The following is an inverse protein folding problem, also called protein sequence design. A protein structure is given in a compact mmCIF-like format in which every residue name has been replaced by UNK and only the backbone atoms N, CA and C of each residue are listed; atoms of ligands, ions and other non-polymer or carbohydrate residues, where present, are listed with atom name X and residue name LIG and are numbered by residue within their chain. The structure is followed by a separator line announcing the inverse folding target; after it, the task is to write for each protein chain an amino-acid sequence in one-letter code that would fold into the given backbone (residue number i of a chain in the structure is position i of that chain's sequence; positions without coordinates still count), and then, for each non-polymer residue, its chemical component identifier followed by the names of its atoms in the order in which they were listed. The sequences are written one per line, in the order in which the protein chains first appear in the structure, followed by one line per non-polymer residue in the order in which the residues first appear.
data_IF_839201420623
#
_entry.id   IF_839201420623
#
_cell.length_a   1.000
_cell.length_b   1.000
_cell.length_c   1.000
_cell.angle_alpha   90.00
_cell.angle_beta   90.00
_cell.angle_gamma   90.00
#
_symmetry.space_group_name_H-M   'P 1'
#
loop_
_entity.id
_entity.type
_entity.pdbx_description
1 polymer ?
#
# COMPACT_ATOMS: atom_id res chain seq x y z
N UNK A 1 31.58 -10.01 -9.36
CA UNK A 1 32.12 -8.77 -9.29
C UNK A 1 32.95 -9.17 -7.71
N UNK A 2 34.22 -7.94 -7.71
CA UNK A 2 35.53 -8.50 -7.30
C UNK A 2 35.85 -10.15 -7.17
N UNK A 3 35.74 -10.87 -6.45
CA UNK A 3 36.17 -12.07 -6.64
C UNK A 3 36.33 -12.87 -7.59
N UNK A 4 35.96 -12.37 -8.92
CA UNK A 4 35.81 -12.82 -10.07
C UNK A 4 36.20 -12.02 -11.02
N UNK A 5 36.93 -10.99 -10.67
CA UNK A 5 38.00 -9.86 -11.33
C UNK A 5 37.20 -9.26 -12.33
N UNK A 6 35.43 -8.85 -12.12
CA UNK A 6 34.64 -8.05 -12.51
C UNK A 6 35.05 -6.76 -12.20
N UNK A 7 34.57 -5.70 -13.46
CA UNK A 7 34.26 -4.45 -12.77
C UNK A 7 33.32 -4.32 -11.24
N UNK A 8 34.26 -3.61 -10.53
CA UNK A 8 33.00 -2.44 -9.61
C UNK A 8 32.66 -1.64 -9.28
N UNK A 9 31.14 -1.57 -8.79
CA UNK A 9 30.30 -0.35 -8.76
C UNK A 9 30.95 0.79 -8.46
N UNK A 10 30.83 2.37 -9.11
CA UNK A 10 31.45 3.19 -9.20
C UNK A 10 30.22 4.29 -8.20
N UNK A 11 29.15 3.64 -7.76
CA UNK A 11 28.43 4.68 -6.74
C UNK A 11 28.18 3.69 -5.68
N UNK A 12 28.35 3.07 -5.24
CA UNK A 12 28.31 2.08 -4.24
C UNK A 12 29.80 1.47 -3.91
N UNK A 13 29.92 1.40 -2.33
CA UNK A 13 31.31 1.03 -1.41
C UNK A 13 31.55 -0.36 -1.84
N UNK A 14 32.66 -0.73 -1.99
CA UNK A 14 32.89 -2.32 -2.40
C UNK A 14 33.36 -2.62 -1.21
N UNK A 15 33.36 -3.67 -0.67
CA UNK A 15 33.76 -4.56 0.52
C UNK A 15 34.29 -5.69 0.00
N UNK A 16 35.38 -6.20 0.23
CA UNK A 16 35.89 -7.49 -0.53
C UNK A 16 35.35 -8.45 0.66
N UNK A 17 34.76 -8.72 2.13
CA UNK A 17 34.54 -9.20 2.75
C UNK A 17 32.90 -9.09 2.89
N UNK A 18 31.67 -9.30 2.66
CA UNK A 18 30.90 -9.00 2.78
C UNK A 18 29.91 -8.90 4.32
N UNK A 19 29.25 -7.79 4.98
CA UNK A 19 28.31 -7.99 6.00
C UNK A 19 27.45 -8.92 6.04
N UNK A 20 27.80 -9.81 6.92
CA UNK A 20 26.75 -10.82 7.23
C UNK A 20 26.45 -10.45 8.72
N UNK A 21 24.45 -11.24 9.02
CA UNK A 21 23.96 -11.21 10.21
C UNK A 21 23.33 -9.39 10.11
N UNK A 22 23.28 -9.01 9.17
CA UNK A 22 22.41 -7.70 9.70
C UNK A 22 21.25 -7.19 9.96
N UNK A 23 20.50 -8.69 10.47
CA UNK A 23 19.53 -8.45 10.87
C UNK A 23 19.88 -8.58 12.60
N UNK A 24 19.68 -7.30 13.28
CA UNK A 24 19.84 -7.81 14.64
C UNK A 24 18.46 -8.48 16.10
N UNK A 25 16.95 -8.24 14.64
CA UNK A 25 15.96 -8.70 15.68
C UNK A 25 14.83 -9.12 14.16
N UNK A 26 14.43 -10.17 14.11
CA UNK A 26 13.51 -10.83 13.28
C UNK A 26 12.29 -11.52 14.04
N UNK A 27 11.58 -10.82 14.07
CA UNK A 27 9.53 -11.03 14.40
C UNK A 27 9.35 -11.52 13.33
N UNK A 28 8.13 -12.44 13.43
CA UNK A 28 7.54 -13.40 12.67
C UNK A 28 5.97 -13.29 13.14
N UNK A 29 4.74 -12.96 13.01
CA UNK A 29 3.77 -13.19 13.46
C UNK A 29 2.71 -13.95 11.78
N UNK A 30 2.76 -15.53 12.98
CA UNK A 30 2.09 -16.89 12.13
C UNK A 30 0.97 -17.64 12.94
N UNK A 31 -0.11 -18.13 12.42
CA UNK A 31 -0.55 -19.63 13.38
C UNK A 31 0.24 -20.37 12.36
N UNK A 32 0.61 -20.62 12.17
CA UNK A 32 1.74 -21.91 11.88
C UNK A 32 3.20 -21.53 11.66
N UNK A 33 3.58 -23.10 12.42
CA UNK A 33 5.03 -22.43 11.97
C UNK A 33 5.62 -22.54 10.38
N UNK A 34 5.81 -21.65 9.83
CA UNK A 34 6.31 -21.18 8.30
C UNK A 34 7.83 -21.29 8.18
N UNK A 35 8.69 -21.51 7.16
CA UNK A 35 9.84 -21.28 7.16
C UNK A 35 10.34 -19.78 7.68
N UNK A 36 9.76 -18.82 7.62
CA UNK A 36 10.17 -17.59 7.85
C UNK A 36 10.01 -17.73 9.73
N UNK A 37 9.43 -18.02 10.37
CA UNK A 37 8.64 -18.60 11.73
C UNK A 37 10.51 -19.43 12.41
N UNK A 38 10.97 -20.41 11.70
CA UNK A 38 12.11 -21.02 12.01
C UNK A 38 13.52 -20.41 11.95
N UNK A 39 13.71 -19.52 11.20
CA UNK A 39 14.48 -18.49 10.74
C UNK A 39 14.61 -16.90 11.99
N UNK A 40 12.87 -16.75 12.62
CA UNK A 40 12.96 -15.54 13.18
C UNK A 40 13.48 -15.81 15.06
N UNK A 41 13.88 -14.38 15.28
CA UNK A 41 14.38 -14.88 16.47
C UNK A 41 12.96 -14.67 17.43
N UNK A 42 11.74 -14.33 17.05
CA UNK A 42 10.59 -13.96 18.10
C UNK A 42 9.51 -14.40 17.28
N UNK A 43 8.71 -15.71 17.48
CA UNK A 43 7.50 -16.06 16.68
C UNK A 43 5.78 -15.91 17.71
N UNK A 44 5.60 -14.83 16.99
CA UNK A 44 3.97 -14.56 17.67
C UNK A 44 2.86 -15.40 17.23
N UNK A 45 2.25 -15.69 18.09
CA UNK A 45 1.28 -16.60 17.64
C UNK A 45 -0.09 -15.68 17.73
N UNK A 46 -0.37 -15.62 15.81
CA UNK A 46 -1.25 -14.72 15.20
C UNK A 46 -2.97 -15.38 15.17
N UNK A 47 -3.84 -14.91 15.28
CA UNK A 47 -5.17 -15.48 15.46
C UNK A 47 -5.50 -16.07 13.80
N UNK A 48 -6.15 -17.01 13.51
CA UNK A 48 -6.35 -17.76 12.20
C UNK A 48 -7.69 -16.81 11.71
N UNK A 49 -8.11 -16.81 10.42
CA UNK A 49 -8.73 -16.17 9.83
C UNK A 49 -10.33 -16.09 10.27
N UNK A 50 -10.27 -17.26 10.85
CA UNK A 50 -11.60 -17.76 11.65
C UNK A 50 -11.97 -17.37 13.07
N UNK A 51 -10.80 -15.90 13.79
CA UNK A 51 -10.85 -15.80 15.18
C UNK A 51 -10.43 -14.49 15.25
N UNK A 52 -10.50 -13.78 14.12
CA UNK A 52 -10.53 -12.29 13.99
C UNK A 52 -11.17 -11.80 13.13
N UNK A 53 -12.27 -10.81 13.19
CA UNK A 53 -12.70 -9.67 12.34
C UNK A 53 -12.10 -8.92 11.21
N UNK A 54 -11.77 -8.93 9.80
CA UNK A 54 -11.31 -7.86 9.24
C UNK A 54 -12.07 -7.90 7.99
N UNK A 55 -11.50 -6.99 7.20
CA UNK A 55 -12.40 -6.65 5.58
C UNK A 55 -12.02 -7.56 4.55
N UNK A 56 -12.40 -7.98 3.05
CA UNK A 56 -11.85 -8.37 2.62
C UNK A 56 -12.15 -8.07 0.79
N UNK A 57 -11.87 -7.75 -0.02
CA UNK A 57 -12.03 -7.25 -1.64
C UNK A 57 -11.49 -8.37 -2.52
N UNK A 58 -11.17 -8.16 -4.10
CA UNK A 58 -10.77 -9.11 -4.58
C UNK A 58 -10.89 -7.84 -6.07
N UNK A 59 -10.41 -7.84 -7.27
CA UNK A 59 -10.61 -7.50 -8.46
C UNK A 59 -11.38 -8.20 -9.38
N UNK A 60 -11.01 -9.51 -8.62
CA UNK A 60 -12.48 -10.79 -9.68
C UNK A 60 -13.72 -10.34 -9.44
N UNK A 61 -13.82 -9.49 -8.13
CA UNK A 61 -15.50 -9.20 -8.28
C UNK A 61 -15.74 -7.57 -7.38
N UNK A 62 -16.68 -7.47 -7.33
CA UNK A 62 -17.09 -6.16 -6.81
C UNK A 62 -17.95 -6.25 -5.41
N UNK A 63 -17.40 -7.33 -4.52
CA UNK A 63 -18.12 -7.52 -3.15
C UNK A 63 -17.01 -7.22 -2.31
N UNK A 64 -17.16 -6.75 -1.46
CA UNK A 64 -16.96 -6.60 -0.06
C UNK A 64 -17.85 -7.44 1.32
N UNK A 65 -16.29 -8.35 1.42
CA UNK A 65 -17.41 -9.10 2.75
C UNK A 65 -16.30 -9.08 4.05
N UNK A 66 -16.58 -9.82 4.88
CA UNK A 66 -15.79 -10.01 6.25
C UNK A 66 -15.20 -11.03 6.18
N UNK A 67 -13.78 -11.52 7.01
CA UNK A 67 -13.19 -12.10 8.01
C UNK A 67 -14.32 -11.57 9.11
N UNK A 68 -14.61 -13.04 10.34
CA UNK A 68 -15.34 -12.87 11.73
C UNK A 68 -14.63 -13.83 12.25
N UNK A 69 -14.92 -13.99 13.88
CA UNK A 69 -14.32 -14.11 14.68
C UNK A 69 -15.44 -15.57 14.70
N UNK A 70 -15.26 -16.57 14.62
CA UNK A 70 -16.53 -18.05 14.92
C UNK A 70 -16.20 -17.99 16.52
N UNK A 71 -14.87 -18.29 16.71
CA UNK A 71 -14.33 -18.11 18.27
C UNK A 71 -13.20 -17.22 18.64
N UNK A 72 -13.33 -17.15 19.87
CA UNK A 72 -11.83 -16.46 20.49
C UNK A 72 -10.77 -17.38 19.84
N UNK A 73 -9.53 -16.36 19.70
CA UNK A 73 -8.49 -16.68 19.18
C UNK A 73 -7.99 -17.89 20.58
N UNK A 74 -7.40 -19.24 19.43
CA UNK A 74 -6.94 -20.61 20.73
C UNK A 74 -5.77 -20.06 21.02
N UNK A 75 -5.90 -20.56 22.40
CA UNK A 75 -4.27 -20.48 23.43
C UNK A 75 -4.11 -19.13 23.75
N UNK A 76 -3.04 -18.46 23.20
CA UNK A 76 -2.23 -17.15 24.05
C UNK A 76 -2.56 -16.25 21.79
N UNK A 77 -3.28 -16.87 21.14
CA UNK A 77 -2.91 -16.13 19.76
C UNK A 77 -3.66 -15.25 19.75
N UNK A 78 -3.08 -13.60 19.25
CA UNK A 78 -3.92 -12.17 19.10
C UNK A 78 -4.28 -12.22 17.60
N UNK A 79 -4.89 -11.39 16.94
CA UNK A 79 -5.13 -10.67 15.88
C UNK A 79 -3.96 -10.00 15.79
N UNK A 80 -3.53 -9.57 14.57
CA UNK A 80 -2.59 -9.04 14.18
C UNK A 80 -2.22 -7.52 14.82
N UNK A 81 -4.16 -7.01 14.73
CA UNK A 81 -4.38 -5.49 15.33
C UNK A 81 -4.24 -5.68 16.63
N UNK A 82 -4.55 -6.75 17.38
CA UNK A 82 -4.28 -6.57 19.07
C UNK A 82 -2.72 -6.60 19.52
N UNK A 83 -2.09 -7.49 18.39
CA UNK A 83 -0.72 -7.84 18.84
C UNK A 83 0.21 -6.23 18.37
N UNK A 84 0.20 -5.59 17.23
CA UNK A 84 0.24 -4.43 16.91
C UNK A 84 0.29 -3.45 18.38
N UNK A 85 -1.28 -3.35 18.16
CA UNK A 85 -2.10 -2.32 19.33
C UNK A 85 -1.07 -2.95 20.61
N UNK A 86 -1.09 -4.03 21.08
CA UNK A 86 0.11 -4.60 22.42
C UNK A 86 1.69 -3.88 22.29
N UNK A 87 1.79 -3.85 20.72
CA UNK A 87 3.35 -3.84 20.74
C UNK A 87 3.24 -2.13 20.81
N UNK A 88 2.20 -1.33 20.29
CA UNK A 88 2.66 0.13 20.45
C UNK A 88 2.36 0.79 21.97
N UNK A 89 1.52 -0.29 22.51
CA UNK A 89 1.36 0.49 23.68
C UNK A 89 2.63 0.06 25.07
N UNK A 90 3.44 -1.07 25.02
CA UNK A 90 4.47 -1.52 25.62
C UNK A 90 5.53 -0.65 25.09
N UNK A 91 5.72 0.05 23.89
CA UNK A 91 6.96 0.68 22.71
C UNK A 91 6.64 2.74 23.60
N UNK A 92 5.23 2.87 23.70
CA UNK A 92 4.87 4.14 24.31
C UNK A 92 5.38 4.03 25.72
N UNK A 93 5.58 3.16 26.56
CA UNK A 93 6.24 3.24 27.86
C UNK A 93 7.23 3.14 27.82
N UNK A 94 7.88 2.30 27.10
CA UNK A 94 9.20 1.51 27.40
C UNK A 94 10.04 2.96 26.64
N UNK A 95 9.58 3.74 25.50
CA UNK A 95 10.21 5.19 25.11
C UNK A 95 10.70 6.29 26.11
N UNK A 96 9.88 6.23 27.03
CA UNK A 96 10.06 7.48 27.66
C UNK A 96 11.38 7.50 28.74
N UNK A 97 12.06 8.25 28.32
CA UNK A 97 13.73 9.13 28.67
C UNK A 97 14.56 8.47 27.67
N UNK A 98 14.05 7.71 26.83
CA UNK A 98 14.99 7.80 25.03
C UNK A 98 13.89 8.76 24.31
N UNK A 99 13.07 8.22 24.03
CA UNK A 99 12.72 9.29 22.91
C UNK A 99 11.25 10.29 23.29
N UNK A 100 10.99 11.43 23.16
CA UNK A 100 10.35 12.45 23.39
C UNK A 100 9.34 12.52 22.14
N UNK A 101 8.94 14.17 21.88
CA UNK A 101 8.62 15.04 20.64
C UNK A 101 9.81 14.90 19.96
N UNK A 102 10.03 14.55 18.83
CA UNK A 102 10.94 14.13 17.51
C UNK A 102 10.82 14.95 16.67
N UNK A 103 12.06 15.44 15.73
CA UNK A 103 11.88 16.23 14.44
C UNK A 103 12.31 15.19 13.58
N UNK A 104 11.96 14.19 12.74
CA UNK A 104 12.58 13.35 11.79
C UNK A 104 12.26 13.88 10.15
N UNK A 105 13.30 13.55 9.52
CA UNK A 105 13.64 14.37 8.49
C UNK A 105 13.61 12.90 7.01
N UNK A 106 12.26 13.19 6.33
CA UNK A 106 11.99 12.25 5.45
C UNK A 106 12.08 12.31 4.35
N UNK A 107 12.88 11.49 3.32
CA UNK A 107 12.99 11.53 2.09
C UNK A 107 11.64 10.96 1.35
N UNK A 108 10.86 11.90 0.44
CA UNK A 108 9.94 11.84 -0.23
C UNK A 108 9.92 11.25 -1.23
N UNK A 109 9.98 10.38 -2.24
CA UNK A 109 10.41 10.50 -4.23
C UNK A 109 9.06 11.32 -4.75
N UNK A 110 9.12 11.53 -5.45
CA UNK A 110 8.18 12.11 -6.46
C UNK A 110 7.04 11.00 -6.74
N UNK A 111 6.25 12.02 -6.24
CA UNK A 111 4.69 11.09 -6.46
C UNK A 111 3.98 11.26 -8.00
N UNK A 112 3.66 9.71 -8.20
CA UNK A 112 2.54 10.19 -9.35
C UNK A 112 1.54 10.76 -8.51
N UNK A 113 0.58 11.31 -9.80
CA UNK A 113 -0.58 11.76 -9.25
C UNK A 113 -0.50 12.86 -8.46
N UNK A 114 0.56 13.42 -8.19
CA UNK A 114 0.94 15.01 -7.41
C UNK A 114 1.55 15.74 -8.53
N UNK A 115 1.41 16.94 -8.43
CA UNK A 115 1.99 18.38 -9.29
C UNK A 115 3.80 17.74 -9.31
N UNK A 116 4.26 17.20 -8.42
CA UNK A 116 5.38 16.65 -8.57
C UNK A 116 5.75 15.62 -9.83
N UNK A 117 5.04 14.94 -9.81
CA UNK A 117 5.14 14.36 -11.09
C UNK A 117 6.01 15.05 -12.31
N UNK A 118 5.64 16.50 -12.22
CA UNK A 118 6.54 17.35 -13.62
C UNK A 118 7.61 17.44 -13.01
N UNK A 119 8.31 16.72 -12.99
CA UNK A 119 9.57 16.97 -12.50
C UNK A 119 10.96 17.35 -13.48
N UNK A 120 10.92 16.08 -14.73
CA UNK A 120 12.24 16.60 -15.08
C UNK A 120 11.73 16.07 -16.36
N UNK A 121 11.97 16.73 -17.26
CA UNK A 121 12.25 16.54 -18.88
C UNK A 121 13.12 15.42 -19.54
N UNK A 122 13.68 16.09 -19.12
CA UNK A 122 15.44 15.51 -19.40
C UNK A 122 15.83 14.43 -18.47
N UNK A 123 16.87 13.50 -18.08
CA UNK A 123 17.81 13.10 -17.01
C UNK A 123 18.84 13.67 -16.61
N UNK A 124 18.67 14.31 -16.00
CA UNK A 124 19.56 15.63 -15.18
C UNK A 124 20.28 14.75 -13.66
N UNK A 125 21.50 14.55 -13.22
CA UNK A 125 21.95 14.18 -12.14
C UNK A 125 22.71 15.60 -11.88
N UNK A 126 22.54 15.67 -10.33
CA UNK A 126 22.67 16.94 -9.57
C UNK A 126 23.99 16.52 -8.82
N UNK A 127 24.14 15.10 -8.43
CA UNK A 127 25.57 14.81 -8.07
C UNK A 127 26.44 14.73 -8.99
N UNK A 128 26.21 14.65 -10.59
CA UNK A 128 27.19 15.13 -11.43
C UNK A 128 27.41 16.66 -11.84
N UNK A 129 26.99 17.56 -10.90
CA UNK A 129 26.60 18.95 -10.97
C UNK A 129 25.84 19.24 -12.69
N UNK A 130 25.17 18.32 -13.20
CA UNK A 130 24.19 18.19 -14.19
C UNK A 130 22.95 19.36 -13.84
N UNK A 131 22.40 19.51 -12.72
CA UNK A 131 21.73 20.56 -12.36
C UNK A 131 21.90 20.85 -10.61
N UNK A 132 20.70 21.80 -10.44
CA UNK A 132 20.90 22.55 -9.10
C UNK A 132 19.80 21.00 -8.42
N UNK A 133 20.21 20.35 -6.81
CA UNK A 133 20.01 19.70 -5.53
C UNK A 133 18.47 20.22 -5.68
N UNK A 134 17.35 20.44 -5.68
CA UNK A 134 16.23 21.07 -5.80
C UNK A 134 15.12 20.01 -5.14
N UNK A 135 15.18 20.03 -3.76
CA UNK A 135 14.17 18.81 -3.11
C UNK A 135 12.56 19.04 -3.90
N UNK A 136 11.81 17.97 -4.36
CA UNK A 136 10.98 17.73 -4.60
C UNK A 136 10.85 17.92 -5.91
N UNK A 137 12.28 18.70 -7.10
CA UNK A 137 12.42 18.49 -8.11
C UNK A 137 13.50 17.48 -9.00
N UNK A 138 14.71 17.98 -8.43
CA UNK A 138 16.14 17.17 -9.18
C UNK A 138 16.51 15.82 -7.84
N UNK A 139 15.95 15.93 -6.84
CA UNK A 139 16.33 15.36 -5.65
C UNK A 139 14.56 14.54 -4.54
N UNK A 140 14.89 14.13 -4.12
CA UNK A 140 13.72 13.52 -3.44
C UNK A 140 13.39 14.50 -2.54
N UNK A 141 11.85 15.38 -2.24
CA UNK A 141 11.33 15.89 -1.23
C UNK A 141 11.98 16.09 0.40
N UNK A 142 12.41 16.70 1.41
CA UNK A 142 12.97 16.98 2.61
C UNK A 142 11.36 17.38 3.35
N UNK A 143 10.73 16.08 4.32
CA UNK A 143 10.16 16.60 4.67
C UNK A 143 10.06 16.48 6.28
N UNK A 144 9.86 17.73 7.19
CA UNK A 144 10.00 17.36 7.84
C UNK A 144 8.17 17.02 8.65
N UNK A 145 8.91 15.77 10.16
CA UNK A 145 7.55 15.11 10.60
C UNK A 145 7.91 15.15 12.24
N UNK A 146 7.11 15.64 12.41
CA UNK A 146 6.56 15.40 14.14
C UNK A 146 5.93 14.54 14.53
N UNK A 147 7.16 13.33 15.16
CA UNK A 147 7.02 12.00 16.40
C UNK A 147 6.99 12.74 17.82
N UNK A 148 5.54 12.42 18.25
CA UNK A 148 5.36 12.25 19.84
C UNK A 148 5.27 10.84 20.46
N UNK A 149 6.99 9.80 20.35
CA UNK A 149 6.98 8.74 20.34
C UNK A 149 6.10 8.48 21.77
N UNK A 150 6.17 8.97 22.56
CA UNK A 150 5.04 8.58 23.96
C UNK A 150 3.59 8.89 23.89
N UNK A 151 3.19 9.23 22.64
CA UNK A 151 1.73 9.31 22.45
C UNK A 151 1.23 7.94 21.57
N UNK A 152 2.56 6.89 21.13
CA UNK A 152 2.49 6.05 19.76
C UNK A 152 1.04 5.56 20.08
N UNK A 153 0.94 4.68 21.17
CA UNK A 153 -0.52 3.92 21.38
C UNK A 153 -1.53 4.83 21.64
N UNK A 154 -1.45 6.10 21.79
CA UNK A 154 -2.86 7.26 21.79
C UNK A 154 -2.96 7.37 20.43
N UNK A 155 -2.29 7.64 19.55
CA UNK A 155 -2.68 7.64 17.85
C UNK A 155 -2.74 6.33 17.52
N UNK A 156 -2.11 5.63 17.20
CA UNK A 156 -2.67 4.28 16.73
C UNK A 156 -4.08 4.02 17.60
N UNK A 157 -4.70 4.06 18.37
CA UNK A 157 -6.06 3.93 18.96
C UNK A 157 -7.24 4.73 18.77
N UNK A 158 -6.88 5.65 17.94
CA UNK A 158 -7.52 7.15 17.36
C UNK A 158 -7.21 7.57 15.98
N UNK A 159 -8.60 7.74 15.72
CA UNK A 159 -8.34 9.08 14.60
C UNK A 159 -7.46 10.20 14.29
N UNK A 160 -6.96 10.36 14.04
CA UNK A 160 -6.08 11.62 13.80
C UNK A 160 -6.76 12.99 13.18
N UNK A 161 -6.13 13.71 13.84
CA UNK A 161 -7.18 15.05 13.60
C UNK A 161 -6.70 15.87 12.27
N UNK A 162 -5.73 15.16 11.19
CA UNK A 162 -5.31 15.60 9.67
C UNK A 162 -6.07 15.27 8.95
N UNK A 163 -7.88 14.22 8.75
CA UNK A 163 -8.66 14.25 8.21
C UNK A 163 -9.43 15.25 8.04
N UNK A 164 -10.15 16.09 9.30
CA UNK A 164 -10.41 17.20 9.76
C UNK A 164 -9.82 18.39 8.97
N UNK A 165 -8.68 18.56 9.11
CA UNK A 165 -7.53 20.09 8.93
C UNK A 165 -7.29 19.75 7.81
N UNK A 166 -6.92 18.49 6.85
CA UNK A 166 -6.35 18.79 5.48
C UNK A 166 -7.50 18.09 4.67
N UNK A 167 -8.01 17.18 5.02
CA UNK A 167 -8.75 15.94 4.55
C UNK A 167 -8.30 15.20 3.87
N UNK A 168 -9.42 14.17 2.88
CA UNK A 168 -8.87 12.68 2.47
C UNK A 168 -8.88 12.95 0.79
N UNK A 169 -7.99 11.93 0.12
CA UNK A 169 -8.00 12.11 -0.60
C UNK A 169 -7.07 11.00 -1.92
N UNK A 170 -6.61 11.21 -2.98
CA UNK A 170 -5.81 9.89 -3.99
C UNK A 170 -6.28 9.87 -4.77
N UNK A 171 -5.50 9.53 -6.26
CA UNK A 171 -5.33 9.41 -7.68
C UNK A 171 -5.29 10.83 -8.27
N UNK A 172 -4.67 11.85 -7.14
CA UNK A 172 -4.51 13.13 -7.89
C UNK A 172 -5.82 13.82 -7.89
N UNK A 173 -6.65 13.72 -6.44
CA UNK A 173 -8.25 14.61 -5.99
C UNK A 173 -8.01 14.04 -4.66
N UNK A 174 -8.93 15.25 -3.93
CA UNK A 174 -8.97 15.43 -2.88
C UNK A 174 -10.24 16.24 -2.18
N UNK A 175 -10.88 15.76 -1.04
CA UNK A 175 -12.09 16.40 -0.60
C UNK A 175 -12.27 16.46 0.87
N UNK A 176 -13.09 16.96 1.36
CA UNK A 176 -13.52 17.59 3.16
C UNK A 176 -14.11 15.64 3.58
N UNK A 177 -13.78 15.61 5.03
CA UNK A 177 -14.38 14.07 5.29
C UNK A 177 -14.86 14.37 6.68
N UNK A 178 -14.83 15.60 6.89
CA UNK A 178 -15.61 15.97 8.40
C UNK A 178 -16.51 15.14 8.48
N UNK A 179 -17.63 15.25 7.97
CA UNK A 179 -18.89 14.58 8.05
C UNK A 179 -19.06 12.74 8.82
N UNK A 180 -17.87 12.13 8.23
CA UNK A 180 -17.40 10.78 8.31
C UNK A 180 -16.72 11.06 9.16
N UNK A 181 -16.03 11.75 10.24
CA UNK A 181 -14.89 11.57 11.03
C UNK A 181 -16.07 12.18 12.08
N UNK A 182 -16.99 12.80 11.86
CA UNK A 182 -17.96 12.82 12.82
C UNK A 182 -19.39 11.66 13.10
N UNK A 183 -19.57 11.13 12.31
CA UNK A 183 -20.19 9.80 11.94
C UNK A 183 -19.40 8.69 12.74
N UNK A 184 -17.90 8.58 12.38
CA UNK A 184 -16.78 7.67 13.32
C UNK A 184 -17.08 8.30 14.53
N UNK A 185 -17.02 9.69 15.20
CA UNK A 185 -17.10 9.96 16.21
C UNK A 185 -18.62 8.74 17.10
N UNK A 186 -19.34 8.70 16.95
CA UNK A 186 -20.69 8.35 16.93
C UNK A 186 -20.90 6.79 16.71
N UNK A 187 -20.07 6.22 16.10
CA UNK A 187 -20.37 4.67 15.80
C UNK A 187 -19.13 4.27 16.66
N UNK A 188 -18.14 4.35 16.34
CA UNK A 188 -16.66 3.83 17.67
C UNK A 188 -16.40 4.78 18.82
N UNK A 189 -17.81 5.37 19.61
CA UNK A 189 -17.58 6.33 19.99
C UNK A 189 -15.95 7.12 20.11
N UNK A 190 -15.66 8.07 21.10
CA UNK A 190 -14.40 9.20 21.49
C UNK A 190 -13.60 9.12 22.40
N UNK A 191 -12.31 8.96 22.52
CA UNK A 191 -11.56 9.03 23.78
C UNK A 191 -11.74 9.95 25.10
N UNK A 192 -12.31 9.30 25.71
CA UNK A 192 -12.70 10.42 26.94
C UNK A 192 -11.62 11.55 27.89
N UNK A 193 -10.44 10.64 27.49
CA UNK A 193 -9.36 11.48 28.60
C UNK A 193 -8.06 10.99 27.24
N UNK A 194 -6.95 11.46 27.68
CA UNK A 194 -5.81 11.64 27.21
C UNK A 194 -5.72 12.88 25.95
N UNK A 195 -4.06 12.92 25.77
CA UNK A 195 -3.87 13.80 24.94
C UNK A 195 -4.59 13.85 23.39
N UNK A 196 -5.11 12.42 23.51
CA UNK A 196 -6.47 12.10 22.23
C UNK A 196 -7.63 12.13 22.48
N UNK A 197 -7.83 13.46 23.79
CA UNK A 197 -9.96 13.31 23.57
C UNK A 197 -10.49 14.13 23.07
N UNK A 198 -11.46 13.40 23.03
CA UNK A 198 -12.37 13.78 22.12
C UNK A 198 -12.51 13.14 20.36
N UNK A 199 -11.40 12.17 20.41
CA UNK A 199 -10.77 11.53 18.75
C UNK A 199 -11.86 10.53 18.86
N UNK A 200 -12.18 10.02 17.44
CA UNK A 200 -12.81 9.01 17.29
C UNK A 200 -11.75 7.74 16.97
N UNK A 201 -12.72 6.49 18.45
CA UNK A 201 -11.78 5.93 19.00
C UNK A 201 -11.14 4.57 17.38
N UNK A 202 -10.30 3.88 17.63
CA UNK A 202 -9.44 2.77 16.94
C UNK A 202 -9.32 1.85 17.89
N UNK A 203 -9.91 1.00 18.83
CA UNK A 203 -9.71 0.18 19.52
C UNK A 203 -9.99 -0.98 19.17
N UNK A 204 -11.22 -1.92 18.40
CA UNK A 204 -10.64 -3.06 17.74
C UNK A 204 -11.10 -2.83 16.19
N UNK A 205 -10.28 -3.86 15.75
CA UNK A 205 -10.64 -4.12 14.33
C UNK A 205 -11.94 -4.07 13.58
N UNK A 206 -12.90 -3.88 14.31
CA UNK A 206 -14.24 -3.27 13.79
C UNK A 206 -14.21 -1.61 13.69
N UNK A 207 -13.77 -1.19 15.16
CA UNK A 207 -13.43 0.31 14.64
C UNK A 207 -12.84 0.52 13.48
N UNK A 208 -11.79 -0.52 13.39
CA UNK A 208 -10.88 0.02 12.53
C UNK A 208 -11.42 -0.23 11.16
N UNK A 209 -12.13 -1.24 11.05
CA UNK A 209 -13.24 -1.60 9.87
C UNK A 209 -14.32 -0.63 9.56
N UNK A 210 -14.92 0.21 10.27
CA UNK A 210 -15.79 0.97 9.90
C UNK A 210 -15.00 2.68 9.80
N UNK A 211 -13.83 2.49 10.25
CA UNK A 211 -12.94 3.87 9.61
C UNK A 211 -13.28 3.76 8.16
N UNK A 212 -12.46 2.33 7.73
CA UNK A 212 -12.28 2.12 6.17
C UNK A 212 -13.46 1.91 5.59
N UNK A 213 -14.50 1.75 5.85
CA UNK A 213 -16.17 1.69 5.16
C UNK A 213 -16.60 3.16 5.08
N UNK A 214 -16.33 3.87 6.38
CA UNK A 214 -16.56 5.33 6.08
C UNK A 214 -16.03 6.22 5.41
N UNK A 215 -14.83 5.79 5.59
CA UNK A 215 -14.19 6.74 4.92
C UNK A 215 -13.97 6.72 3.07
N UNK A 216 -14.15 5.48 2.81
CA UNK A 216 -13.50 5.11 1.49
C UNK A 216 -15.30 5.81 0.43
N UNK A 217 -14.96 6.37 -1.02
CA UNK A 217 -15.90 6.55 -2.01
C UNK A 217 -16.79 5.23 -2.30
N UNK A 218 -15.97 4.00 -2.34
CA UNK A 218 -16.45 2.71 -2.46
C UNK A 218 -17.29 2.19 -1.61
N UNK A 219 -17.74 2.41 -0.68
CA UNK A 219 -18.06 1.96 0.48
C UNK A 219 -19.39 3.29 1.12
N UNK A 220 -19.17 4.40 0.91
CA UNK A 220 -19.99 5.24 1.34
C UNK A 220 -20.21 6.38 0.02
N UNK A 221 -21.71 6.70 -0.34
CA UNK A 221 -22.24 7.10 -1.26
C UNK A 221 -21.73 8.48 -1.35
N UNK A 222 -21.90 9.60 0.01
CA UNK A 222 -21.78 10.98 0.30
C UNK A 222 -19.69 10.70 0.03
N UNK A 223 -19.25 10.38 0.26
CA UNK A 223 -17.94 10.36 -0.50
C UNK A 223 -17.93 10.31 -1.83
N UNK A 224 -18.34 8.95 -2.55
CA UNK A 224 -18.30 8.75 -3.62
C UNK A 224 -18.80 10.43 -4.48
N UNK A 225 -19.94 10.97 -4.18
CA UNK A 225 -19.96 12.15 -4.97
C UNK A 225 -19.15 13.32 -4.32
N UNK A 226 -18.52 13.39 -2.86
CA UNK A 226 -17.46 14.49 -2.81
C UNK A 226 -15.94 14.00 -4.11
N UNK A 227 -16.20 13.01 -3.96
CA UNK A 227 -14.60 12.38 -5.18
C UNK A 227 -14.86 12.38 -6.67
N UNK A 228 -16.16 12.12 -6.98
CA UNK A 228 -16.18 12.21 -7.97
C UNK A 228 -16.50 13.99 -8.34
N UNK A 229 -17.07 14.80 -7.76
CA UNK A 229 -16.95 16.25 -7.97
C UNK A 229 -16.00 16.97 -7.80
N UNK A 230 -14.85 16.31 -7.36
CA UNK A 230 -13.39 16.84 -7.14
C UNK A 230 -12.63 16.54 -8.20
N UNK A 231 -13.15 15.44 -8.82
CA UNK A 231 -12.23 15.06 -10.37
C UNK A 231 -12.77 16.19 -11.44
N UNK A 232 -14.36 16.28 -11.37
CA UNK A 232 -15.22 17.05 -12.28
C UNK A 232 -14.64 18.38 -12.31
N UNK A 233 -14.01 18.86 -11.09
CA UNK A 233 -13.63 20.21 -11.05
C UNK A 233 -12.11 20.49 -12.50
N UNK A 234 -11.47 18.72 -12.63
CA UNK A 234 -10.14 18.16 -13.02
C UNK A 234 -10.61 18.53 -14.76
N UNK A 235 -11.29 17.87 -14.72
CA UNK A 235 -11.48 17.58 -16.10
C UNK A 235 -12.70 18.58 -16.81
N UNK A 236 -13.65 19.43 -16.04
CA UNK A 236 -14.44 19.89 -16.77
C UNK A 236 -15.90 19.22 -16.88
N UNK A 237 -15.48 18.35 -16.40
CA UNK A 237 -17.25 17.20 -17.13
C UNK A 237 -17.43 17.21 -15.98
N UNK A 238 -18.91 16.80 -15.91
CA UNK A 238 -19.99 16.06 -14.54
C UNK A 238 -19.56 14.67 -14.99
N UNK A 239 -19.04 14.26 -13.13
CA UNK A 239 -19.09 12.81 -13.39
C UNK A 239 -20.08 12.16 -11.71
N UNK A 240 -20.18 13.35 -11.29
CA UNK A 240 -21.13 12.69 -9.92
C UNK A 240 -22.63 11.92 -10.59
N UNK A 241 -22.82 11.70 -11.51
CA UNK A 241 -23.93 11.16 -11.82
C UNK A 241 -23.39 9.52 -11.60
N UNK A 242 -22.53 9.38 -12.18
CA UNK A 242 -21.89 7.75 -11.52
C UNK A 242 -22.40 7.11 -10.12
N UNK A 243 -22.38 8.02 -9.71
CA UNK A 243 -22.37 7.65 -8.02
C UNK A 243 -24.02 8.35 -7.27
N UNK A 244 -24.78 9.14 -7.73
CA UNK A 244 -25.58 10.07 -7.79
C UNK A 244 -26.85 8.78 -7.14
N UNK A 245 -26.91 7.64 -7.82
CA UNK A 245 -28.17 6.88 -7.75
C UNK A 245 -27.99 5.84 -6.37
N UNK A 246 -26.61 6.11 -5.70
CA UNK A 246 -25.97 4.99 -4.61
C UNK A 246 -25.69 6.41 -3.54
N UNK A 247 -26.15 7.44 -3.70
CA UNK A 247 -25.89 8.95 -2.34
C UNK A 247 -25.44 8.52 -0.77
N UNK A 248 -26.83 7.76 -0.92
CA UNK A 248 -27.05 7.65 0.44
C UNK A 248 -26.89 5.93 1.09
N UNK A 249 -26.11 5.34 0.05
CA UNK A 249 -25.38 4.04 0.17
C UNK A 249 -24.19 3.76 1.49
N UNK A 250 -24.16 3.61 2.79
CA UNK A 250 -23.37 3.04 3.49
C UNK A 250 -23.19 1.64 4.18
N UNK A 251 -22.21 1.16 3.44
CA UNK A 251 -22.34 -0.41 3.81
C UNK A 251 -21.15 -0.06 5.23
N UNK A 252 -22.38 -0.61 6.18
CA UNK A 252 -21.56 -1.31 7.31
C UNK A 252 -21.22 -2.77 7.69
N UNK A 253 -19.77 -2.90 8.93
CA UNK A 253 -19.57 -3.79 8.86
C UNK A 253 -20.23 -5.56 9.65
N UNK A 254 -20.94 -4.67 10.11
CA UNK A 254 -22.19 -5.74 10.55
C UNK A 254 -23.57 -6.21 9.26
N UNK A 255 -23.65 -5.05 8.62
CA UNK A 255 -24.35 -5.61 7.24
C UNK A 255 -23.92 -6.41 6.15
N UNK A 256 -22.59 -6.63 6.37
CA UNK A 256 -21.43 -7.29 5.21
C UNK A 256 -21.34 -8.60 5.83
N UNK A 257 -21.63 -8.93 7.20
CA UNK A 257 -21.92 -10.38 7.65
C UNK A 257 -22.75 -10.97 7.60
N UNK A 258 -24.11 -10.13 7.59
CA UNK A 258 -25.39 -10.37 7.00
C UNK A 258 -25.40 -11.21 5.64
N UNK A 259 -24.55 -10.22 4.78
CA UNK A 259 -24.18 -10.55 3.32
C UNK A 259 -23.55 -9.83 2.73
N UNK A 260 -22.78 -10.14 1.76
CA UNK A 260 -21.52 -9.11 0.95
C UNK A 260 -22.39 -8.48 0.32
N UNK A 261 -21.51 -7.21 0.14
CA UNK A 261 -22.05 -5.97 -0.22
C UNK A 261 -21.37 -5.53 -2.18
N UNK A 262 -22.27 -5.34 -2.50
CA UNK A 262 -21.65 -4.57 -3.96
C UNK A 262 -21.34 -2.91 -3.67
N UNK A 263 -20.04 -2.80 -3.79
CA UNK A 263 -19.48 -1.35 -3.84
C UNK A 263 -19.78 -0.51 -4.93
N UNK A 264 -19.46 0.53 -4.85
CA UNK A 264 -19.72 1.94 -5.63
C UNK A 264 -18.98 2.29 -6.43
N UNK A 265 -19.60 2.53 -7.25
CA UNK A 265 -18.09 3.39 -8.71
C UNK A 265 -17.31 4.76 -8.20
N UNK A 266 -16.29 4.58 -8.26
CA UNK A 266 -15.49 5.50 -7.40
C UNK A 266 -14.22 6.12 -8.53
N UNK A 267 -13.94 7.27 -8.25
CA UNK A 267 -12.97 8.40 -9.39
C UNK A 267 -11.72 7.36 -8.99
N UNK A 268 -11.23 6.43 -7.49
CA UNK A 268 -10.42 5.82 -7.50
C UNK A 268 -10.16 4.42 -8.89
N UNK A 269 -11.09 4.22 -9.30
CA UNK A 269 -10.79 2.89 -10.20
C UNK A 269 -11.40 3.58 -11.75
N UNK A 270 -10.96 2.74 -12.76
CA UNK A 270 -11.37 3.01 -14.48
C UNK A 270 -13.21 2.47 -14.60
N UNK A 271 -13.84 1.74 -14.25
CA UNK A 271 -14.75 0.51 -14.16
C UNK A 271 -16.00 1.10 -13.84
N UNK A 272 -17.08 0.67 -13.90
CA UNK A 272 -18.08 0.85 -13.11
C UNK A 272 -18.88 -0.19 -12.54
N UNK A 273 -19.37 -0.08 -11.59
CA UNK A 273 -20.55 -0.61 -10.71
C UNK A 273 -21.64 -0.59 -10.98
N UNK A 274 -22.30 -1.02 -11.77
CA UNK A 274 -23.56 -0.86 -12.47
C UNK A 274 -24.33 -2.19 -12.69
N UNK A 275 -25.30 -1.94 -12.46
CA UNK A 275 -26.54 -3.53 -13.45
C UNK A 275 -26.48 -3.15 -14.49
N UNK A 276 -26.28 -2.76 -15.28
CA UNK A 276 -26.67 -3.22 -16.79
C UNK A 276 -25.43 -3.34 -17.48
N UNK A 277 -23.95 -2.79 -16.59
CA UNK A 277 -22.91 -2.86 -17.02
C UNK A 277 -22.00 -3.45 -16.53
N UNK A 278 -21.15 -4.73 -16.89
CA UNK A 278 -20.01 -5.07 -15.53
C UNK A 278 -18.78 -4.58 -15.68
N UNK A 279 -18.27 -4.36 -14.44
CA UNK A 279 -16.67 -3.34 -14.46
C UNK A 279 -15.77 -3.91 -15.22
N UNK A 280 -15.06 -3.06 -16.06
CA UNK A 280 -14.51 -3.08 -17.23
C UNK A 280 -12.96 -2.01 -16.97
N UNK A 281 -11.72 -2.28 -16.95
CA UNK A 281 -11.15 -0.68 -16.35
C UNK A 281 -10.79 -0.34 -17.84
N UNK A 282 -10.62 0.57 -17.72
CA UNK A 282 -10.53 1.92 -18.82
C UNK A 282 -11.68 2.44 -19.35
N UNK A 283 -13.15 1.40 -19.04
CA UNK A 283 -14.45 2.16 -19.39
C UNK A 283 -14.68 3.78 -18.74
N UNK A 284 -14.42 4.06 -17.74
CA UNK A 284 -14.91 5.52 -17.90
C UNK A 284 -13.46 6.56 -18.67
N UNK A 285 -12.35 6.15 -19.22
CA UNK A 285 -11.66 7.14 -19.79
C UNK A 285 -12.27 7.37 -21.04
N UNK A 286 -12.90 5.98 -21.81
CA UNK A 286 -13.40 5.81 -22.88
C UNK A 286 -14.93 6.53 -22.72
N UNK A 287 -15.80 6.06 -22.02
CA UNK A 287 -16.91 6.94 -22.26
C UNK A 287 -17.62 8.27 -21.54
N UNK A 288 -16.59 8.63 -20.05
CA UNK A 288 -16.45 9.78 -19.48
C UNK A 288 -15.48 10.78 -19.94
N UNK A 289 -14.57 10.25 -20.59
CA UNK A 289 -13.45 11.10 -21.20
C UNK A 289 -12.36 11.21 -20.30
N UNK A 290 -12.50 11.27 -19.47
CA UNK A 290 -11.18 10.93 -18.20
C UNK A 290 -9.82 10.34 -18.73
N UNK A 291 -8.71 11.28 -19.08
CA UNK A 291 -7.68 11.08 -19.12
C UNK A 291 -6.91 10.24 -18.82
N UNK A 292 -6.13 8.83 -19.35
CA UNK A 292 -5.48 8.04 -18.66
C UNK A 292 -4.13 9.28 -18.17
N UNK A 293 -3.48 8.63 -16.98
CA UNK A 293 -2.51 9.74 -16.40
C UNK A 293 -1.14 9.17 -17.07
N UNK A 294 -1.06 9.42 -18.12
CA UNK A 294 -0.03 9.62 -18.61
C UNK A 294 0.65 10.65 -19.65
N UNK A 295 2.10 10.91 -19.87
CA UNK A 295 2.12 12.61 -21.02
C UNK A 295 1.62 12.77 -21.68
N UNK A 296 1.16 11.75 -22.46
CA UNK A 296 0.02 12.38 -23.83
C UNK A 296 -1.51 12.53 -22.99
N UNK A 297 -2.06 12.08 -21.66
CA UNK A 297 -3.13 11.74 -21.95
C UNK A 297 -4.45 10.74 -22.24
N UNK A 298 -3.65 9.52 -22.52
CA UNK A 298 -3.77 8.81 -23.66
C UNK A 298 -3.18 7.04 -23.27
N UNK A 299 -3.64 6.24 -23.68
CA UNK A 299 -2.80 4.58 -23.50
C UNK A 299 -1.39 5.27 -24.14
N UNK A 300 -0.52 5.55 -23.43
CA UNK A 300 0.91 6.05 -24.36
C UNK A 300 1.56 4.53 -24.95
N UNK A 301 1.44 4.60 -26.15
CA UNK A 301 2.59 3.77 -26.85
C UNK A 301 3.73 3.75 -27.33
N UNK A 302 4.19 5.02 -27.09
CA UNK A 302 5.26 5.74 -26.95
C UNK A 302 6.16 6.32 -25.91
N UNK A 303 7.44 5.49 -25.45
CA UNK A 303 7.73 5.44 -23.99
C UNK A 303 9.05 6.62 -24.35
N UNK A 304 9.10 7.98 -24.28
CA UNK A 304 10.11 9.05 -24.82
C UNK A 304 11.21 9.50 -24.01
N UNK A 305 10.90 8.70 -22.60
CA UNK A 305 11.50 9.31 -21.41
C UNK A 305 13.23 8.61 -21.94
N UNK A 306 14.52 9.55 -21.77
CA UNK A 306 15.84 9.51 -22.19
C UNK A 306 15.94 7.81 -21.88
N UNK A 307 15.95 7.03 -20.77
CA UNK A 307 16.01 5.55 -20.06
C UNK A 307 15.17 4.88 -21.07
N UNK A 308 14.10 5.15 -21.73
CA UNK A 308 13.31 3.88 -22.23
C UNK A 308 13.58 4.22 -23.88
N UNK A 309 14.25 5.56 -24.59
CA UNK A 309 14.79 5.93 -25.50
C UNK A 309 16.19 4.78 -25.55
N UNK A 310 17.12 5.21 -24.13
CA UNK A 310 18.29 4.67 -24.66
C UNK A 310 18.96 3.13 -24.41
N UNK A 311 17.48 2.55 -23.52
CA UNK A 311 17.45 0.99 -23.30
C UNK A 311 16.34 0.28 -24.62
N UNK A 312 16.01 1.32 -25.26
CA UNK A 312 15.46 0.77 -27.16
C UNK A 312 13.85 0.21 -26.46
N UNK A 313 13.21 0.34 -25.68
CA UNK A 313 11.90 0.39 -25.06
C UNK A 313 10.83 1.42 -25.53
N UNK A 314 11.63 2.38 -26.43
CA UNK A 314 10.41 3.30 -26.85
C UNK A 314 9.37 2.91 -27.38
N UNK A 315 9.17 1.59 -28.27
CA UNK A 315 8.17 0.73 -28.62
C UNK A 315 7.81 -0.61 -27.78
N UNK A 316 7.11 -1.39 -28.29
CA UNK A 316 7.60 -2.39 -28.31
C UNK A 316 8.23 -3.26 -29.19
N UNK A 317 9.32 -4.45 -28.60
CA UNK A 317 9.87 -4.90 -29.44
C UNK A 317 10.14 -6.62 -28.89
N UNK A 318 10.19 -7.45 -29.60
CA UNK A 318 10.89 -9.06 -29.25
C UNK A 318 12.15 -8.57 -28.29
N UNK A 319 12.02 -9.20 -27.47
CA UNK A 319 13.47 -9.38 -26.75
C UNK A 319 13.23 -10.76 -25.68
N UNK A 320 14.38 -11.79 -26.39
CA UNK A 320 14.60 -13.33 -26.05
C UNK A 320 14.90 -13.11 -24.51
N UNK A 321 14.56 -14.25 -23.97
CA UNK A 321 14.25 -14.24 -22.60
C UNK A 321 16.25 -14.12 -21.93
N UNK A 322 17.06 -13.37 -20.88
CA UNK A 322 17.91 -12.55 -20.80
C UNK A 322 18.90 -14.00 -20.52
N UNK A 323 20.71 -14.16 -20.90
CA UNK A 323 21.04 -14.95 -20.17
C UNK A 323 21.85 -14.20 -18.42
N UNK A 324 20.72 -15.14 -17.92
CA UNK A 324 21.64 -15.09 -16.26
C UNK A 324 23.07 -15.34 -16.40
N UNK A 325 24.17 -16.30 -17.11
CA UNK A 325 24.83 -17.26 -17.06
C UNK A 325 25.47 -17.58 -15.50
N UNK A 326 24.25 -18.20 -15.30
CA UNK A 326 23.94 -18.80 -13.37
C UNK A 326 24.87 -20.17 -13.78
N UNK A 327 24.91 -21.16 -15.12
CA UNK A 327 25.42 -22.06 -15.66
C UNK A 327 27.20 -21.73 -15.56
N UNK A 328 27.38 -20.66 -15.78
CA UNK A 328 28.69 -20.18 -15.41
C UNK A 328 29.25 -20.20 -14.44
N UNK A 329 28.80 -19.66 -13.43
CA UNK A 329 29.00 -19.15 -12.11
C UNK A 329 28.59 -20.66 -11.22
N UNK A 330 28.26 -21.91 -11.63
CA UNK A 330 27.97 -23.05 -10.71
C UNK A 330 28.97 -24.03 -11.05
N UNK A 331 29.67 -24.63 -10.26
CA UNK A 331 30.49 -25.76 -10.04
C UNK A 331 29.38 -26.74 -9.92
N UNK A 332 29.58 -27.56 -10.54
CA UNK A 332 28.95 -28.78 -10.87
C UNK A 332 29.13 -29.60 -9.38
N UNK A 333 28.14 -30.30 -9.13
CA UNK A 333 28.58 -30.83 -7.54
C UNK A 333 29.30 -32.44 -7.85
N UNK A 334 30.17 -32.89 -6.89
CA UNK A 334 31.21 -34.19 -7.57
C UNK A 334 30.04 -34.92 -7.89
N UNK A 335 30.96 -35.68 -9.11
CA UNK A 335 29.81 -37.32 -9.94
C UNK A 335 29.59 -38.17 -8.95
N UNK A 336 27.92 -38.22 -8.70
CA UNK A 336 27.09 -39.06 -8.14
C UNK A 336 27.26 -40.67 -9.08
N UNK A 337 27.85 -40.14 -9.99
CA UNK A 337 27.31 -41.31 -10.89
C UNK A 337 26.57 -41.78 -12.35
N UNK A 338 25.28 -40.59 -12.52
CA UNK A 338 24.53 -39.98 -13.04
C UNK A 338 24.70 -38.67 -14.06
N UNK A 339 23.83 -39.41 -15.27
CA UNK A 339 24.20 -38.18 -16.20
C UNK A 339 23.30 -36.75 -15.58
N UNK A 340 23.85 -35.76 -16.18
CA UNK A 340 23.45 -34.35 -15.38
C UNK A 340 23.30 -33.21 -16.79
N UNK A 341 21.73 -32.50 -17.26
CA UNK A 341 21.58 -31.89 -18.12
C UNK A 341 20.89 -30.56 -17.94
N UNK A 342 21.11 -29.41 -18.44
CA UNK A 342 20.37 -28.12 -18.08
C UNK A 342 19.22 -27.87 -18.77
N UNK A 343 18.47 -27.22 -17.79
CA UNK A 343 16.88 -27.00 -18.44
C UNK A 343 16.52 -25.65 -17.89
N UNK A 344 15.42 -24.88 -18.65
CA UNK A 344 14.80 -23.77 -18.03
C UNK A 344 14.09 -24.08 -16.62
N UNK A 345 14.09 -23.87 -15.72
CA UNK A 345 13.85 -23.63 -14.32
C UNK A 345 12.18 -23.13 -14.05
N UNK A 346 11.25 -23.01 -14.35
CA UNK A 346 10.11 -22.40 -14.20
C UNK A 346 9.52 -23.05 -12.75
N UNK A 347 8.89 -21.59 -12.26
CA UNK A 347 8.13 -21.80 -11.01
C UNK A 347 7.00 -21.38 -11.33
N UNK A 348 5.99 -22.05 -12.16
CA UNK A 348 4.61 -21.73 -11.85
C UNK A 348 3.88 -21.79 -10.28
N UNK A 349 2.59 -20.81 -10.15
CA UNK A 349 2.14 -21.06 -8.74
C UNK A 349 1.28 -22.85 -8.66
N UNK A 350 1.54 -23.09 -7.54
CA UNK A 350 1.07 -24.76 -7.52
C UNK A 350 -0.32 -24.88 -7.33
N UNK A 351 -1.07 -25.68 -7.54
CA UNK A 351 -1.97 -26.40 -7.41
C UNK A 351 -2.72 -26.45 -6.10
N UNK A 352 -1.78 -27.22 -4.90
CA UNK A 352 -1.47 -27.44 -4.27
C UNK A 352 -1.77 -26.90 -2.59
N UNK A 353 -1.54 -25.38 -2.70
CA UNK A 353 -1.58 -24.31 -1.57
C UNK A 353 -1.79 -23.05 -2.58
N UNK A 354 -1.87 -22.04 -1.78
CA UNK A 354 -1.54 -20.55 -2.40
C UNK A 354 -0.08 -19.88 -1.69
N UNK A 355 0.85 -19.91 -2.43
CA UNK A 355 1.68 -19.62 -2.04
C UNK A 355 2.56 -21.22 -1.29
N UNK A 356 2.96 -20.87 -0.20
CA UNK A 356 3.32 -21.33 1.24
C UNK A 356 2.32 -22.06 1.98
N UNK A 357 1.40 -20.73 2.03
CA UNK A 357 0.42 -20.77 3.16
C UNK A 357 0.11 -22.39 3.60
#
# INVERSE_FOLDING_TARGET
LGEFGGQKPEEVVWHDEAPEGKLDLLVTLDFRMSTTCLYSDVVLPTATWYEKDDLNTSDMHPFIHPLTAATDPAWESRSDWDIYKGIAKAFSKVCVGHLGEETDLVTLPHQHDSPAELAQVEVRDWKKGECEPIPGKTMPALIEVKRNYPETYERFTSIGPLLESIGNGGKGIAWNTESEVELLGKLNHRKLDGPHKGRPLIETAIDAAEMILTLAPETNGQVAMKAWGALSKITGRDHAHLALPKEDEKIRFRDIVAQPRKIISSPTWSGLEDEHVSYNAGYTNVHEMIPWRTVSGRQQFYQDHPWMRAFGESLLVYRPPIDTKAAKGFKLPEDNGNPSKALNFITPHQKWGIHST
#
